data_IF_327500501553
#
_entry.id   IF_327500501553
#
_cell.length_a   1.000
_cell.length_b   1.000
_cell.length_c   1.000
_cell.angle_alpha   90.00
_cell.angle_beta   90.00
_cell.angle_gamma   90.00
#
_symmetry.space_group_name_H-M   'P 1'
#
loop_
_entity.id
_entity.type
_entity.pdbx_description
1 polymer ?
#
# COMPACT_ATOMS: atom_id res chain seq x y z
N UNK A 1 11.74 5.62 16.86
CA UNK A 1 12.01 5.93 15.41
C UNK A 1 12.14 7.26 15.63
N UNK A 2 13.27 7.91 15.17
CA UNK A 2 13.01 9.76 14.52
C UNK A 2 12.23 9.96 13.75
N UNK A 3 11.29 11.39 13.48
CA UNK A 3 10.81 11.75 12.72
C UNK A 3 11.52 11.81 11.18
N UNK A 4 12.56 12.04 10.82
CA UNK A 4 13.41 11.47 9.45
C UNK A 4 13.29 9.95 9.25
N UNK A 5 14.12 9.32 10.18
CA UNK A 5 14.15 7.98 9.90
C UNK A 5 12.39 7.06 9.53
N UNK A 6 11.51 7.86 10.07
CA UNK A 6 10.25 7.23 9.63
C UNK A 6 9.61 7.80 8.15
N UNK A 7 10.19 9.20 7.99
CA UNK A 7 9.63 9.46 6.88
C UNK A 7 10.50 9.09 5.27
N UNK A 8 11.95 8.79 5.72
CA UNK A 8 12.53 7.78 4.73
C UNK A 8 12.07 6.72 4.68
N UNK A 9 12.08 6.00 5.47
CA UNK A 9 11.01 4.53 5.06
C UNK A 9 9.88 4.59 4.56
N UNK A 10 9.03 5.20 4.78
CA UNK A 10 7.68 5.59 4.17
C UNK A 10 8.04 5.82 2.95
N UNK A 11 8.90 6.93 2.62
CA UNK A 11 9.34 7.18 1.05
C UNK A 11 10.18 6.14 0.55
N UNK A 12 11.07 5.21 1.16
CA UNK A 12 11.81 4.05 0.02
C UNK A 12 10.38 3.02 -0.30
N UNK A 13 9.84 2.92 0.79
CA UNK A 13 8.19 1.68 0.86
C UNK A 13 7.46 2.12 -0.39
N UNK A 14 6.98 3.43 -0.49
CA UNK A 14 6.00 4.26 -1.42
C UNK A 14 7.08 3.75 -2.82
N UNK A 15 8.44 4.01 -3.00
CA UNK A 15 9.11 4.04 -4.37
C UNK A 15 9.17 2.81 -4.97
N UNK A 16 9.41 1.94 -3.66
CA UNK A 16 9.18 0.15 -3.87
C UNK A 16 8.08 -0.84 -4.50
N UNK A 17 7.23 0.14 -3.86
CA UNK A 17 5.18 -0.06 -4.32
C UNK A 17 5.21 0.49 -5.68
N UNK A 18 5.33 1.39 -5.98
CA UNK A 18 5.20 1.86 -7.54
C UNK A 18 5.85 1.71 -8.23
N UNK A 19 7.23 1.40 -7.98
CA UNK A 19 8.12 0.42 -8.99
C UNK A 19 7.70 -0.83 -9.12
N UNK A 20 6.79 -1.44 -8.32
CA UNK A 20 6.46 -2.65 -8.58
C UNK A 20 5.14 -2.88 -9.20
N UNK A 21 4.33 -1.71 -8.76
CA UNK A 21 3.16 -1.55 -9.84
C UNK A 21 3.42 -1.16 -11.28
N UNK A 22 4.40 -0.57 -11.61
CA UNK A 22 5.03 0.17 -12.50
C UNK A 22 5.40 -1.32 -14.01
N UNK A 23 6.32 -2.32 -12.92
CA UNK A 23 6.76 -3.00 -13.74
C UNK A 23 5.91 -3.86 -14.44
N UNK A 24 4.82 -4.08 -13.40
CA UNK A 24 3.14 -5.29 -13.71
C UNK A 24 2.90 -4.19 -14.63
N UNK A 25 2.36 -3.41 -14.61
CA UNK A 25 1.45 -2.71 -15.41
C UNK A 25 2.47 -2.91 -17.30
N UNK A 26 3.84 -2.21 -17.07
CA UNK A 26 4.26 -2.15 -18.56
C UNK A 26 4.87 -3.57 -18.89
N UNK A 27 4.49 -4.65 -18.47
CA UNK A 27 5.02 -5.76 -19.03
C UNK A 27 3.69 -6.61 -19.39
N UNK A 28 2.22 -6.85 -18.40
CA UNK A 28 1.11 -7.38 -18.44
C UNK A 28 -0.11 -6.73 -18.24
N UNK A 29 -0.33 -5.27 -18.73
CA UNK A 29 -1.09 -4.98 -19.11
C UNK A 29 -1.94 -5.64 -20.30
N UNK A 30 -2.85 -6.00 -19.74
CA UNK A 30 -3.47 -6.84 -21.76
C UNK A 30 -4.55 -5.20 -21.95
N UNK A 31 -3.82 -4.64 -22.63
CA UNK A 31 -4.91 -3.69 -23.55
C UNK A 31 -4.51 -2.43 -23.00
N UNK A 32 -4.60 -1.78 -24.07
CA UNK A 32 -4.35 -0.01 -23.66
C UNK A 32 -5.87 0.48 -23.65
N UNK A 33 -6.85 0.42 -22.60
CA UNK A 33 -8.14 1.01 -22.26
C UNK A 33 -7.57 1.93 -21.24
N UNK A 34 -8.52 3.06 -21.70
CA UNK A 34 -8.50 4.16 -20.83
C UNK A 34 -9.18 3.82 -19.15
N UNK A 35 -10.14 2.98 -19.28
CA UNK A 35 -10.81 2.30 -18.16
C UNK A 35 -10.09 1.64 -17.03
N UNK A 36 -9.21 0.78 -17.84
CA UNK A 36 -7.95 0.20 -17.12
C UNK A 36 -6.99 1.30 -16.66
N UNK A 37 -6.63 1.82 -17.06
CA UNK A 37 -5.71 3.10 -16.44
C UNK A 37 -6.11 4.04 -15.74
N UNK A 38 -7.35 4.55 -15.58
CA UNK A 38 -8.13 5.16 -14.47
C UNK A 38 -8.10 4.42 -13.33
N UNK A 39 -8.22 3.05 -13.55
CA UNK A 39 -8.59 2.13 -12.23
C UNK A 39 -7.18 1.86 -11.23
N UNK A 40 -5.94 1.48 -12.45
CA UNK A 40 -4.52 1.77 -11.66
C UNK A 40 -4.60 2.80 -10.89
N UNK A 41 -4.12 4.04 -11.74
CA UNK A 41 -4.22 5.15 -11.12
C UNK A 41 -4.98 5.61 -9.85
N UNK A 42 -6.08 5.44 -9.68
CA UNK A 42 -6.77 5.36 -8.61
C UNK A 42 -6.98 4.28 -7.26
N UNK A 43 -6.22 3.31 -7.29
CA UNK A 43 -5.80 1.94 -7.01
C UNK A 43 -4.52 2.60 -6.26
N UNK A 44 -3.19 2.77 -6.96
CA UNK A 44 -2.18 3.32 -6.43
C UNK A 44 -1.86 4.24 -5.54
N UNK A 45 -2.94 5.54 -6.03
CA UNK A 45 -2.91 6.52 -5.12
C UNK A 45 -3.92 6.46 -3.58
N UNK A 46 -5.08 5.29 -4.06
CA UNK A 46 -5.71 4.99 -2.63
C UNK A 46 -4.46 4.77 -1.87
N UNK A 47 -3.62 3.64 -2.29
CA UNK A 47 -2.56 2.69 -1.73
C UNK A 47 -1.70 3.83 -0.84
N UNK A 48 -1.42 4.51 -1.86
CA UNK A 48 0.31 5.59 -1.00
C UNK A 48 -0.33 6.30 -0.07
N UNK A 49 -1.47 6.63 -0.34
CA UNK A 49 -2.30 7.93 0.19
C UNK A 49 -2.55 7.74 1.89
N UNK A 50 -2.88 6.54 1.69
CA UNK A 50 -3.76 5.20 2.82
C UNK A 50 -2.23 4.94 3.17
N UNK A 51 -1.36 4.48 2.87
CA UNK A 51 -0.16 3.53 3.52
C UNK A 51 0.48 5.21 4.21
N UNK A 52 1.05 6.16 3.50
CA UNK A 52 1.79 7.54 4.49
C UNK A 52 0.84 7.92 5.52
N UNK A 53 -0.74 8.03 5.47
CA UNK A 53 -1.33 8.22 6.46
C UNK A 53 -1.38 7.52 7.43
N UNK A 54 -1.40 6.17 7.41
CA UNK A 54 -1.43 4.76 8.50
C UNK A 54 -0.20 5.42 9.09
N UNK A 55 1.28 4.86 8.27
CA UNK A 55 2.40 4.79 9.30
C UNK A 55 2.68 6.35 9.84
N UNK A 56 2.21 7.73 9.03
CA UNK A 56 2.08 8.95 9.92
C UNK A 56 1.52 9.13 10.99
N UNK A 57 0.70 8.52 11.56
CA UNK A 57 0.26 8.56 12.69
C UNK A 57 0.48 7.37 13.75
N UNK A 58 1.57 5.99 13.57
CA UNK A 58 2.37 5.38 14.09
C UNK A 58 2.68 5.77 15.07
N UNK A 59 3.05 5.11 16.18
CA UNK A 59 3.69 5.32 17.63
C UNK A 59 3.28 4.50 18.53
N UNK A 60 4.05 5.05 19.84
CA UNK A 60 4.20 4.13 20.83
C UNK A 60 3.09 4.21 21.75
N UNK A 61 2.19 5.51 21.68
CA UNK A 61 1.06 5.51 22.53
C UNK A 61 -0.27 4.69 22.66
N UNK A 62 -0.69 4.46 23.00
CA UNK A 62 -1.85 3.49 22.84
C UNK A 62 -3.13 4.00 21.91
N UNK A 63 -3.50 5.09 22.17
CA UNK A 63 -4.64 5.92 21.30
C UNK A 63 -3.86 5.49 19.98
N UNK A 64 -2.33 6.42 19.97
CA UNK A 64 -2.08 6.22 18.12
C UNK A 64 -1.76 4.43 17.62
N UNK A 65 -1.48 4.04 18.09
CA UNK A 65 -2.13 2.34 18.06
C UNK A 65 -2.59 1.86 17.35
N UNK A 66 -3.61 2.42 18.18
CA UNK A 66 -5.34 1.71 17.71
C UNK A 66 -5.97 2.83 16.53
N UNK A 67 -5.68 4.21 16.55
CA UNK A 67 -5.35 4.89 15.18
C UNK A 67 -4.76 4.38 14.20
N UNK A 68 -3.72 3.93 14.00
CA UNK A 68 -3.00 3.28 13.29
C UNK A 68 -3.81 2.24 12.80
N UNK A 69 -4.15 1.29 14.05
CA UNK A 69 -5.04 -0.12 13.22
C UNK A 69 -6.31 0.35 12.74
N UNK A 70 -7.16 1.01 13.29
CA UNK A 70 -8.19 1.28 12.50
C UNK A 70 -7.98 2.30 11.07
N UNK A 71 -7.09 2.91 10.75
CA UNK A 71 -6.76 3.27 9.82
C UNK A 71 -6.19 2.39 8.40
N UNK A 72 -5.02 1.84 9.16
CA UNK A 72 -4.30 0.33 8.20
C UNK A 72 -5.31 -0.54 7.77
N UNK A 73 -6.45 -1.41 8.17
CA UNK A 73 -7.51 -2.10 8.24
C UNK A 73 -8.15 -1.94 7.63
N UNK A 74 -8.61 -0.52 7.34
CA UNK A 74 -9.89 0.36 6.92
C UNK A 74 -9.21 0.05 5.06
N UNK A 75 -8.43 0.69 4.85
CA UNK A 75 -7.66 1.47 4.11
C UNK A 75 -7.14 0.22 3.09
N UNK A 76 -7.28 -1.31 3.82
CA UNK A 76 -6.43 -2.17 3.15
C UNK A 76 -7.23 -3.43 2.45
N UNK A 77 -8.34 -2.97 3.85
CA UNK A 77 -9.49 -3.99 3.18
C UNK A 77 -10.09 -3.24 1.90
N UNK A 78 -10.45 -2.24 2.12
CA UNK A 78 -11.13 -1.23 0.79
C UNK A 78 -9.93 -1.88 -0.63
N UNK A 79 -8.88 -1.42 -0.28
CA UNK A 79 -7.87 -1.42 -1.51
C UNK A 79 -8.27 -3.19 -1.82
N UNK A 80 -7.90 -3.85 -1.12
CA UNK A 80 -8.73 -5.35 -1.43
C UNK A 80 -9.49 -5.57 -2.50
N UNK A 81 -10.72 -4.91 -1.46
CA UNK A 81 -12.12 -5.20 -2.23
C UNK A 81 -11.95 -4.61 -3.48
N UNK A 82 -11.26 -3.56 -3.56
CA UNK A 82 -11.45 -2.93 -5.05
C UNK A 82 -10.19 -3.73 -5.64
N UNK A 83 -9.13 -4.61 -5.59
CA UNK A 83 -8.96 -5.61 -6.90
C UNK A 83 -9.49 -6.95 -6.52
N UNK A 84 -10.54 -7.26 -5.50
CA UNK A 84 -11.42 -8.57 -5.64
C UNK A 84 -12.77 -8.31 -7.05
N UNK A 85 -12.62 -6.98 -6.86
CA UNK A 85 -14.45 -6.39 -8.16
C UNK A 85 -13.61 -6.38 -9.30
N UNK A 86 -12.24 -6.94 -9.82
CA UNK A 86 -11.69 -7.26 -11.40
C UNK A 86 -11.82 -8.30 -11.39
N UNK A 87 -12.72 -9.12 -11.92
CA UNK A 87 -13.22 -10.32 -12.13
C UNK A 87 -12.26 -10.96 -13.58
N UNK A 88 -12.42 -9.43 -14.61
CA UNK A 88 -11.15 -10.04 -16.06
C UNK A 88 -10.15 -9.65 -15.43
N UNK A 89 -9.52 -9.36 -14.70
CA UNK A 89 -8.13 -9.52 -14.53
C UNK A 89 -7.07 -10.81 -13.00
N UNK A 90 -7.58 -11.93 -13.45
CA UNK A 90 -7.36 -12.65 -12.41
C UNK A 90 -5.83 -12.91 -11.72
N UNK A 91 -5.08 -12.90 -13.05
CA UNK A 91 -3.68 -12.60 -11.99
C UNK A 91 -2.97 -11.51 -11.48
N UNK A 92 -3.06 -10.60 -12.19
CA UNK A 92 -2.87 -8.77 -12.20
C UNK A 92 -3.24 -8.57 -10.87
N UNK A 93 -5.04 -8.79 -10.39
CA UNK A 93 -5.29 -8.73 -9.06
C UNK A 93 -4.81 -9.32 -7.77
N UNK A 94 -4.46 -10.38 -7.30
CA UNK A 94 -3.48 -11.43 -7.16
C UNK A 94 -2.18 -10.69 -6.65
N UNK A 95 -1.55 -10.46 -7.37
CA UNK A 95 -0.22 -9.53 -7.25
C UNK A 95 -0.77 -8.20 -6.60
N UNK A 96 -1.38 -7.65 -6.93
CA UNK A 96 -1.85 -6.41 -6.28
C UNK A 96 -2.17 -6.31 -5.12
N UNK A 97 -2.47 -7.15 -4.42
CA UNK A 97 -3.23 -7.49 -3.00
C UNK A 97 -2.17 -8.15 -2.40
N UNK A 98 -1.48 -9.09 -2.93
CA UNK A 98 -0.15 -9.41 -2.55
C UNK A 98 0.73 -8.87 -2.01
N UNK A 99 1.10 -7.80 -3.03
CA UNK A 99 2.33 -6.98 -2.80
C UNK A 99 1.64 -5.82 -2.35
N UNK A 100 0.42 -5.13 -2.17
CA UNK A 100 0.15 -3.91 -1.15
C UNK A 100 0.05 -4.86 0.15
N UNK A 101 -0.10 -5.93 0.75
CA UNK A 101 0.25 -6.64 1.98
C UNK A 101 1.63 -6.76 2.11
N UNK A 102 2.26 -7.27 1.31
CA UNK A 102 3.94 -6.92 1.73
C UNK A 102 4.32 -5.98 1.83
N UNK A 103 4.08 -5.05 1.53
CA UNK A 103 4.57 -3.72 1.57
C UNK A 103 4.50 -3.06 3.02
N UNK A 104 2.92 -3.44 3.39
CA UNK A 104 2.58 -2.88 4.62
C UNK A 104 3.00 -3.81 5.73
N UNK A 105 3.48 -5.28 5.88
CA UNK A 105 4.11 -5.84 6.39
C UNK A 105 5.65 -5.53 6.77
N UNK A 106 6.12 -5.28 5.62
CA UNK A 106 7.37 -4.77 5.66
C UNK A 106 8.06 -3.20 6.17
N UNK A 107 7.17 -2.23 6.26
CA UNK A 107 6.64 -1.08 7.18
C UNK A 107 6.40 -1.38 8.63
N UNK A 108 5.65 -2.55 8.44
CA UNK A 108 4.98 -2.75 9.95
C UNK A 108 6.13 -3.27 10.69
N UNK A 109 7.16 -4.19 10.12
CA UNK A 109 7.94 -4.81 11.23
C UNK A 109 9.20 -4.09 11.03
N UNK A 110 9.29 -2.74 10.13
CA UNK A 110 10.13 -2.29 10.55
C UNK A 110 10.53 -1.70 11.65
N UNK A 111 8.78 -1.02 11.59
CA UNK A 111 8.78 0.25 12.44
C UNK A 111 8.72 -0.50 13.99
N UNK A 112 8.51 -1.70 14.03
CA UNK A 112 8.39 -2.36 15.12
C UNK A 112 9.71 -2.85 15.52
N UNK A 113 10.41 -2.88 14.80
CA UNK A 113 11.59 -3.59 15.47
C UNK A 113 12.93 -1.73 15.84
N UNK A 114 12.14 -0.82 15.41
CA UNK A 114 12.48 0.56 15.71
C UNK A 114 12.10 1.08 16.95
N UNK A 115 10.83 0.62 17.76
CA UNK A 115 10.09 0.70 18.80
C UNK A 115 10.85 -0.02 20.16
N UNK A 116 11.59 -1.32 19.73
CA UNK A 116 12.04 -2.48 20.63
C UNK A 116 13.68 -1.74 20.86
#
# INVERSE_FOLDING_TARGET
MNKLSKGIIISTLTVIYILGVSFVQENFRNGHDVGTGILYLYSSLLFVISFILSFSVYGISRKRKYTFLIIALSSLLYYIYLWMEQTDMPYERIFYILWGILIYICAFIYCKRQEN
#
